data_IF_184096579089
#
_entry.id   IF_184096579089
#
_cell.length_a   1.000
_cell.length_b   1.000
_cell.length_c   1.000
_cell.angle_alpha   90.00
_cell.angle_beta   90.00
_cell.angle_gamma   90.00
#
_symmetry.space_group_name_H-M   'P 1'
#
loop_
_entity.id
_entity.type
_entity.pdbx_description
1 polymer ?
#
# COMPACT_ATOMS: atom_id res chain seq x y z
N UNK A 1 13.26 -15.35 -5.93
CA UNK A 1 12.81 -14.17 -6.51
C UNK A 1 12.34 -13.94 -5.25
N UNK A 2 12.54 -12.67 -4.68
CA UNK A 2 11.99 -11.57 -3.64
C UNK A 2 11.04 -10.47 -3.78
N UNK A 3 9.86 -10.45 -3.94
CA UNK A 3 9.27 -9.22 -3.85
C UNK A 3 9.02 -8.01 -2.57
N UNK A 4 9.37 -7.31 -2.67
CA UNK A 4 9.18 -6.08 -1.76
C UNK A 4 7.53 -5.73 -1.81
N UNK A 5 6.91 -5.69 -0.50
CA UNK A 5 5.22 -5.07 -0.77
C UNK A 5 5.13 -3.83 0.46
N UNK A 6 5.17 -2.61 -0.19
CA UNK A 6 5.19 -2.07 1.21
C UNK A 6 3.62 -1.25 1.70
N UNK A 7 3.37 -1.65 2.63
CA UNK A 7 2.39 -1.29 3.10
C UNK A 7 2.13 0.25 3.74
N UNK A 8 1.18 1.18 3.81
CA UNK A 8 0.73 2.45 4.08
C UNK A 8 -0.15 2.44 4.83
N UNK A 9 -0.35 2.60 6.56
CA UNK A 9 -0.81 2.28 6.95
C UNK A 9 -1.30 3.19 8.73
N UNK A 10 -1.97 4.16 8.98
CA UNK A 10 -1.47 4.75 10.27
C UNK A 10 -2.30 3.94 11.30
N UNK A 11 -2.93 2.68 10.99
CA UNK A 11 -3.96 1.53 12.01
C UNK A 11 -2.65 0.45 12.42
N UNK A 12 -1.72 -0.18 13.39
CA UNK A 12 -1.16 -0.61 13.55
C UNK A 12 -1.88 -2.51 13.47
N UNK A 13 -3.14 -2.51 14.00
CA UNK A 13 -4.23 -3.44 13.81
C UNK A 13 -4.41 -3.78 12.39
N UNK A 14 -4.56 -2.77 11.43
CA UNK A 14 -5.08 -3.41 10.21
C UNK A 14 -3.66 -4.01 9.36
N UNK A 15 -2.81 -3.07 9.29
CA UNK A 15 -1.64 -3.60 8.96
C UNK A 15 -1.35 -5.25 9.31
N UNK A 16 -1.58 -5.59 10.64
CA UNK A 16 -1.09 -7.07 10.90
C UNK A 16 -2.07 -7.56 9.76
N UNK A 17 -3.79 -7.54 10.07
CA UNK A 17 -4.71 -8.00 9.26
C UNK A 17 -4.01 -8.17 7.86
N UNK A 18 -3.59 -7.34 6.85
CA UNK A 18 -3.15 -7.49 5.82
C UNK A 18 -1.87 -8.30 5.73
N UNK A 19 -1.34 -8.15 6.42
CA UNK A 19 0.15 -9.41 6.73
C UNK A 19 -0.36 -10.64 6.81
N UNK A 20 -1.33 -10.68 7.83
CA UNK A 20 -2.04 -12.53 7.86
C UNK A 20 -2.66 -13.06 6.54
N UNK A 21 -4.04 -11.85 5.74
CA UNK A 21 -4.13 -12.76 4.83
C UNK A 21 -2.96 -12.74 3.10
N UNK A 22 -1.89 -11.89 3.27
CA UNK A 22 -1.00 -12.21 2.22
C UNK A 22 -0.20 -13.29 2.79
N UNK A 23 0.09 -13.71 4.08
CA UNK A 23 0.52 -15.02 4.50
C UNK A 23 -0.40 -16.25 4.30
N UNK A 24 -1.32 -16.22 4.45
CA UNK A 24 -2.53 -17.18 4.57
C UNK A 24 -3.25 -17.89 2.80
N UNK A 25 -2.46 -16.50 2.37
CA UNK A 25 -3.17 -16.78 1.08
C UNK A 25 -1.68 -17.42 -0.30
N UNK A 26 -0.74 -17.13 0.33
CA UNK A 26 0.85 -17.33 -0.52
C UNK A 26 1.18 -18.99 0.03
N UNK A 27 0.28 -19.50 1.26
CA UNK A 27 0.97 -20.66 1.86
C UNK A 27 -0.18 -21.75 1.46
N UNK A 28 -1.04 -21.36 0.58
CA UNK A 28 -1.33 -22.42 0.55
C UNK A 28 -0.60 -23.14 -0.51
N UNK A 29 -0.85 -24.87 -0.43
CA UNK A 29 -0.20 -26.18 -1.23
C UNK A 29 -0.17 -25.66 -2.61
N UNK A 30 -0.99 -25.31 -3.16
CA UNK A 30 -0.78 -25.03 -4.85
C UNK A 30 0.02 -23.92 -4.97
N UNK A 31 0.00 -22.76 -4.21
CA UNK A 31 0.79 -21.32 -4.36
C UNK A 31 2.20 -21.88 -3.79
N UNK A 32 2.23 -22.90 -3.21
CA UNK A 32 3.78 -23.19 -2.79
C UNK A 32 4.17 -24.02 -4.14
N UNK A 33 3.61 -24.16 -4.26
CA UNK A 33 4.21 -25.80 -5.74
C UNK A 33 4.49 -24.78 -6.72
N UNK A 34 3.87 -23.95 -7.22
CA UNK A 34 3.82 -23.35 -8.38
C UNK A 34 4.67 -21.86 -8.67
N UNK A 35 4.74 -21.31 -7.00
CA UNK A 35 5.72 -20.23 -6.64
C UNK A 35 6.55 -20.10 -5.40
N UNK A 36 7.42 -21.87 -5.80
CA UNK A 36 8.85 -22.07 -4.74
C UNK A 36 9.42 -21.12 -4.46
N UNK A 37 9.95 -20.61 -5.79
CA UNK A 37 11.34 -19.86 -5.28
C UNK A 37 10.06 -18.54 -5.38
N UNK A 38 9.48 -17.64 -5.15
CA UNK A 38 8.70 -16.53 -5.21
C UNK A 38 8.51 -16.21 -3.56
N UNK A 39 9.03 -14.94 -2.80
CA UNK A 39 8.62 -14.37 -1.52
C UNK A 39 8.57 -13.25 -1.72
N UNK A 40 7.66 -13.10 -0.11
CA UNK A 40 7.72 -11.85 -0.18
C UNK A 40 8.45 -11.19 1.03
N UNK A 41 8.74 -9.78 0.96
CA UNK A 41 9.39 -9.50 1.85
C UNK A 41 8.32 -8.21 2.27
N UNK A 42 7.64 -8.14 3.55
CA UNK A 42 6.66 -6.80 3.66
C UNK A 42 7.89 -5.78 4.48
N UNK A 43 7.18 -4.49 3.89
CA UNK A 43 7.63 -3.15 4.66
C UNK A 43 6.83 -2.72 4.41
N UNK A 44 6.76 -2.34 6.39
CA UNK A 44 5.85 -1.24 6.81
C UNK A 44 6.22 0.01 7.05
N UNK A 45 5.32 1.36 6.37
CA UNK A 45 6.28 2.96 6.73
C UNK A 45 4.86 3.30 7.40
N UNK A 46 5.37 4.34 8.03
CA UNK A 46 4.84 5.16 9.15
C UNK A 46 4.22 6.37 8.60
N UNK A 47 3.03 6.67 8.63
CA UNK A 47 2.66 8.36 8.01
C UNK A 47 3.36 9.17 8.85
N UNK A 48 3.85 10.02 7.98
CA UNK A 48 4.32 11.03 8.53
C UNK A 48 3.66 12.29 8.60
N UNK A 49 4.11 13.63 9.06
CA UNK A 49 3.17 14.68 9.60
C UNK A 49 3.24 15.25 7.77
N UNK A 50 5.04 15.18 7.04
CA UNK A 50 4.52 15.47 5.80
C UNK A 50 4.32 14.64 4.80
N UNK A 51 3.58 14.96 3.71
CA UNK A 51 3.90 13.88 2.34
C UNK A 51 4.91 13.80 1.87
N UNK A 52 5.86 14.96 1.89
CA UNK A 52 6.79 14.47 0.90
C UNK A 52 7.97 13.82 1.91
N UNK A 53 7.58 13.56 2.97
CA UNK A 53 8.60 12.65 4.19
C UNK A 53 8.38 11.18 3.84
N UNK A 54 6.74 10.93 3.68
CA UNK A 54 6.00 9.73 3.35
C UNK A 54 6.51 9.68 2.25
N UNK A 55 6.47 9.93 1.29
CA UNK A 55 6.62 9.74 -0.28
C UNK A 55 8.02 9.24 -0.38
N UNK A 56 9.17 10.12 -0.10
CA UNK A 56 10.64 9.57 -0.10
C UNK A 56 10.95 8.36 0.65
N UNK A 57 10.27 8.17 2.04
CA UNK A 57 10.51 6.67 2.59
C UNK A 57 10.20 5.85 1.55
N UNK A 58 8.60 5.61 0.86
CA UNK A 58 8.59 4.81 0.00
C UNK A 58 9.55 4.48 -0.74
N UNK A 59 9.94 5.59 -1.68
CA UNK A 59 10.76 5.54 -3.08
C UNK A 59 11.92 5.06 -2.27
N UNK A 60 12.42 5.35 -1.39
CA UNK A 60 14.05 4.74 -0.91
C UNK A 60 13.90 3.17 -0.88
N UNK A 61 12.86 3.12 -0.25
CA UNK A 61 12.81 1.38 0.15
C UNK A 61 12.57 0.81 -1.20
N UNK A 62 12.40 1.32 -2.03
CA UNK A 62 12.24 0.72 -3.74
C UNK A 62 11.27 -0.63 -3.39
N UNK A 63 10.34 -0.12 -3.05
CA UNK A 63 9.11 -1.27 -2.96
C UNK A 63 8.31 -1.59 -4.56
N UNK A 64 8.24 -3.45 -4.74
CA UNK A 64 7.53 -3.41 -5.95
C UNK A 64 6.12 -3.24 -6.08
N UNK A 65 5.46 -3.31 -4.72
CA UNK A 65 4.21 -2.91 -4.80
C UNK A 65 3.54 -2.13 -3.75
N UNK A 66 2.32 -1.18 -3.74
CA UNK A 66 2.04 -0.73 -2.84
C UNK A 66 0.96 -0.87 -2.15
N UNK A 67 0.94 -0.89 -1.14
CA UNK A 67 -0.74 -1.31 -0.31
C UNK A 67 -0.80 0.21 0.67
N UNK A 68 -2.32 1.01 0.00
CA UNK A 68 -2.26 2.11 0.47
C UNK A 68 -4.00 2.08 1.62
N UNK A 69 -3.67 2.64 2.95
CA UNK A 69 -5.13 3.08 3.38
C UNK A 69 -5.26 4.29 2.79
N UNK A 70 -6.92 4.48 2.58
CA UNK A 70 -7.43 5.63 2.54
C UNK A 70 -7.36 6.53 3.48
N UNK A 71 -7.79 6.10 4.22
CA UNK A 71 -7.88 6.97 5.83
C UNK A 71 -6.32 6.93 6.56
N UNK A 72 -5.74 8.12 6.11
CA UNK A 72 -4.15 8.29 6.69
C UNK A 72 -4.46 9.21 8.31
N UNK A 73 -5.37 9.83 8.33
CA UNK A 73 -5.18 10.92 9.49
C UNK A 73 -6.17 10.41 11.02
N UNK A 74 -6.65 9.13 11.16
CA UNK A 74 -7.10 8.31 12.48
C UNK A 74 -5.81 9.24 14.00
N UNK A 75 -4.88 9.19 14.00
CA UNK A 75 -3.76 9.37 14.36
C UNK A 75 -3.68 10.93 14.87
N UNK A 76 -4.37 11.76 13.49
CA UNK A 76 -4.09 13.13 13.55
C UNK A 76 -3.23 13.69 13.34
N UNK A 77 -2.05 12.36 12.72
CA UNK A 77 -0.53 13.10 12.42
C UNK A 77 -0.70 13.98 11.27
N UNK A 78 -1.20 13.30 10.24
CA UNK A 78 -1.47 13.56 8.69
C UNK A 78 -2.50 14.39 8.61
N UNK A 79 -2.40 15.14 7.90
CA UNK A 79 -3.27 16.17 7.18
C UNK A 79 -3.84 15.70 5.57
N UNK A 80 -3.20 14.76 4.99
CA UNK A 80 -3.31 14.03 3.57
C UNK A 80 -4.41 12.65 4.00
N UNK A 81 -4.24 11.95 3.06
CA UNK A 81 -5.39 10.91 2.61
C UNK A 81 -4.10 9.69 1.65
N UNK A 82 -4.92 8.50 1.28
CA UNK A 82 -3.98 7.46 0.93
C UNK A 82 -3.63 8.14 -0.70
N UNK A 83 -5.05 8.96 -0.86
CA UNK A 83 -5.07 8.94 -2.35
C UNK A 83 -3.86 9.79 -2.94
N UNK A 84 -3.71 10.94 -1.92
CA UNK A 84 -2.80 12.16 -2.10
C UNK A 84 -1.43 11.56 -2.32
N UNK A 85 -1.33 10.29 -1.27
CA UNK A 85 0.44 9.35 -1.45
C UNK A 85 0.22 8.74 -2.62
N UNK A 86 -0.78 8.24 -3.41
CA UNK A 86 -0.91 7.28 -4.41
C UNK A 86 -0.36 8.64 -5.81
N UNK A 87 -1.48 9.50 -5.82
CA UNK A 87 -0.68 10.30 -6.85
C UNK A 87 1.02 10.99 -6.93
N UNK A 88 1.33 11.45 -5.65
CA UNK A 88 2.34 11.13 -5.66
C UNK A 88 3.77 10.52 -5.97
N UNK A 89 3.20 9.13 -5.95
CA UNK A 89 4.09 8.04 -5.89
C UNK A 89 3.67 7.76 -7.70
N UNK A 90 2.28 7.48 -8.16
CA UNK A 90 2.06 7.91 -9.64
C UNK A 90 2.92 9.08 -10.40
N UNK A 91 3.46 9.62 -10.34
CA UNK A 91 4.03 10.67 -10.78
C UNK A 91 5.48 10.31 -10.54
N UNK A 92 6.18 9.98 -9.52
CA UNK A 92 7.70 9.38 -9.65
C UNK A 92 7.49 8.12 -10.44
N UNK A 93 6.91 7.31 -10.78
CA UNK A 93 6.60 5.79 -10.91
C UNK A 93 4.96 5.26 -11.54
N UNK A 94 5.00 6.06 -12.57
CA UNK A 94 3.59 5.16 -13.49
C UNK A 94 3.24 4.29 -13.11
N UNK A 95 4.52 3.11 -13.62
CA UNK A 95 4.14 1.72 -13.65
C UNK A 95 4.16 1.23 -12.04
N UNK A 96 4.08 1.51 -10.86
CA UNK A 96 4.37 0.84 -9.62
C UNK A 96 2.66 0.80 -9.60
N UNK A 97 2.32 -0.77 -9.03
CA UNK A 97 1.21 -1.30 -8.80
C UNK A 97 0.75 -0.55 -7.32
N UNK A 98 -0.44 0.19 -7.48
CA UNK A 98 -0.85 0.80 -6.04
C UNK A 98 -2.60 -0.06 -5.90
N UNK A 99 -2.41 -0.50 -4.32
CA UNK A 99 -3.44 -0.61 -3.93
C UNK A 99 -4.32 0.14 -2.93
N UNK A 100 -5.88 0.62 -3.22
CA UNK A 100 -6.15 1.19 -2.27
C UNK A 100 -7.15 0.98 -1.34
N UNK A 101 -6.96 0.73 -0.09
CA UNK A 101 -8.03 -0.07 1.13
C UNK A 101 -8.81 1.42 1.64
N UNK A 102 -10.36 0.82 1.51
CA UNK A 102 -10.80 1.65 2.00
C UNK A 102 -12.00 0.91 2.54
N UNK A 103 -12.76 1.62 3.60
CA UNK A 103 -14.22 1.41 4.01
C UNK A 103 -15.38 2.32 3.44
N UNK A 104 -14.97 3.83 2.60
CA UNK A 104 -15.45 4.71 2.00
C UNK A 104 -15.11 4.73 0.73
N UNK A 105 -15.98 3.51 0.29
CA UNK A 105 -15.80 3.39 -1.86
C UNK A 105 -16.42 4.84 -1.91
N UNK A 106 -17.51 5.48 -2.20
CA UNK A 106 -18.06 6.13 -2.68
C UNK A 106 -17.22 7.49 -2.84
N UNK A 107 -16.53 7.92 -1.51
CA UNK A 107 -15.17 8.73 -1.88
C UNK A 107 -14.48 8.56 -2.98
N UNK A 108 -14.11 7.06 -3.00
CA UNK A 108 -13.00 6.86 -4.05
C UNK A 108 -13.70 7.03 -5.42
N UNK A 109 -14.96 7.38 -5.74
CA UNK A 109 -15.93 7.03 -7.16
C UNK A 109 -15.01 8.62 -7.54
N UNK A 110 -15.28 9.48 -6.79
CA UNK A 110 -15.55 10.93 -6.98
C UNK A 110 -13.67 11.24 -7.28
N UNK A 111 -12.99 10.38 -7.10
CA UNK A 111 -11.51 10.70 -7.60
C UNK A 111 -10.88 10.53 -8.99
N UNK A 112 -10.30 11.18 -9.13
CA UNK A 112 -9.72 10.86 -10.94
C UNK A 112 -8.52 10.01 -10.81
N UNK A 113 -7.86 9.30 -9.51
CA UNK A 113 -7.39 8.61 -9.59
C UNK A 113 -8.03 6.85 -9.47
N UNK A 114 -8.94 6.66 -9.14
CA UNK A 114 -10.19 5.64 -9.55
C UNK A 114 -10.28 5.71 -11.13
N UNK A 115 -10.36 6.03 -11.61
CA UNK A 115 -10.34 5.91 -13.59
C UNK A 115 -9.23 5.61 -13.84
N UNK A 116 -8.04 6.10 -13.55
CA UNK A 116 -6.94 5.67 -13.58
C UNK A 116 -6.23 4.23 -13.43
N UNK A 117 -6.51 3.95 -11.86
CA UNK A 117 -6.53 2.41 -11.11
C UNK A 117 -7.93 1.86 -10.58
N UNK A 118 -7.71 0.23 -10.93
CA UNK A 118 -8.71 -0.06 -10.33
C UNK A 118 -8.35 -0.88 -8.86
N UNK A 119 -9.29 -0.71 -8.03
CA UNK A 119 -9.20 -0.27 -6.29
C UNK A 119 -9.44 -1.46 -6.27
#
# INVERSE_FOLDING_TARGET
MKYRIGILDDEAGKVTLILSHLKDGFSGKSMKRRYADVSFDVVEFEVKRDIYETVAEIIDKQVQCMIIDYKLNSQRTAAYNGIAVAKKLVEYNEFLPLFILTSYEEDLFDHELFNAYQV
#
